data_IF_956432658926
#
_entry.id   IF_956432658926
#
_cell.length_a   1.000
_cell.length_b   1.000
_cell.length_c   1.000
_cell.angle_alpha   90.00
_cell.angle_beta   90.00
_cell.angle_gamma   90.00
#
_symmetry.space_group_name_H-M   'P 1'
#
loop_
_entity.id
_entity.type
_entity.pdbx_description
1 polymer ?
#
# COMPACT_ATOMS: atom_id res chain seq x y z
N UNK A 1 -38.38 -3.47 -15.72
CA UNK A 1 -37.80 -2.89 -14.47
C UNK A 1 -37.58 -1.33 -15.14
N UNK A 2 -38.22 -0.04 -14.44
CA UNK A 2 -38.27 1.14 -14.77
C UNK A 2 -36.95 2.07 -14.76
N UNK A 3 -36.77 2.33 -15.99
CA UNK A 3 -35.56 3.55 -16.13
C UNK A 3 -35.41 4.50 -14.85
N UNK A 4 -35.06 4.66 -14.21
CA UNK A 4 -34.84 5.88 -13.01
C UNK A 4 -34.47 7.11 -14.15
N UNK A 5 -35.81 7.66 -14.17
CA UNK A 5 -35.64 9.21 -14.77
C UNK A 5 -34.84 10.62 -14.39
N UNK A 6 -33.84 9.93 -13.73
CA UNK A 6 -32.73 10.90 -13.39
C UNK A 6 -31.61 11.04 -14.31
N UNK A 7 -31.32 10.65 -15.44
CA UNK A 7 -30.43 10.56 -16.35
C UNK A 7 -30.14 11.85 -17.46
N UNK A 8 -30.17 13.29 -16.71
CA UNK A 8 -30.61 14.25 -17.60
C UNK A 8 -28.67 14.62 -17.61
N UNK A 9 -27.96 14.08 -16.84
CA UNK A 9 -26.16 15.01 -16.98
C UNK A 9 -25.39 13.43 -17.44
N UNK A 10 -24.32 13.90 -18.11
CA UNK A 10 -23.71 12.85 -19.31
C UNK A 10 -22.51 11.99 -17.82
N UNK A 11 -22.95 11.03 -17.71
CA UNK A 11 -22.02 10.14 -17.18
C UNK A 11 -20.40 10.28 -17.49
N UNK A 12 -19.37 10.60 -16.26
CA UNK A 12 -18.08 10.69 -16.56
C UNK A 12 -17.97 9.25 -16.12
N UNK A 13 -16.16 8.50 -17.10
CA UNK A 13 -15.51 7.27 -17.30
C UNK A 13 -14.78 7.94 -16.35
N UNK A 14 -15.05 6.07 -15.29
CA UNK A 14 -14.47 6.65 -13.85
C UNK A 14 -12.51 7.33 -14.22
N UNK A 15 -12.04 6.60 -14.93
CA UNK A 15 -10.81 6.57 -14.83
C UNK A 15 -10.23 7.86 -15.67
N UNK A 16 -11.12 8.69 -16.31
CA UNK A 16 -11.15 9.97 -16.41
C UNK A 16 -11.31 11.20 -15.51
N UNK A 17 -12.49 10.64 -14.54
CA UNK A 17 -12.24 11.48 -13.53
C UNK A 17 -11.38 11.07 -12.63
N UNK A 18 -10.66 10.31 -12.45
CA UNK A 18 -9.55 9.92 -11.20
C UNK A 18 -7.97 10.40 -12.06
N UNK A 19 -8.13 10.65 -12.97
CA UNK A 19 -6.76 11.51 -13.57
C UNK A 19 -6.82 12.53 -13.42
N UNK A 20 -8.39 13.40 -13.59
CA UNK A 20 -8.69 14.48 -13.39
C UNK A 20 -8.52 15.26 -11.91
N UNK A 21 -8.94 14.30 -10.90
CA UNK A 21 -8.70 14.38 -9.52
C UNK A 21 -7.09 14.44 -9.00
N UNK A 22 -6.57 13.56 -9.28
CA UNK A 22 -5.28 13.10 -9.24
C UNK A 22 -4.20 14.21 -9.33
N UNK A 23 -4.74 15.16 -10.52
CA UNK A 23 -3.89 16.63 -11.15
C UNK A 23 -4.63 17.29 -9.85
N UNK A 24 -5.56 17.36 -9.66
CA UNK A 24 -5.68 18.41 -8.64
C UNK A 24 -5.39 18.22 -7.20
N UNK A 25 -4.33 16.79 -6.52
CA UNK A 25 -4.06 16.83 -5.42
C UNK A 25 -2.90 18.02 -4.81
N UNK A 26 -3.24 18.42 -3.87
CA UNK A 26 -2.27 19.76 -3.37
C UNK A 26 -0.86 19.01 -2.95
N UNK A 27 -0.22 19.54 -2.74
CA UNK A 27 1.49 19.42 -2.30
C UNK A 27 1.23 17.82 -1.05
N UNK A 28 1.74 17.13 -0.99
CA UNK A 28 2.45 16.65 0.29
C UNK A 28 2.72 16.80 0.96
N UNK A 29 2.31 16.42 2.34
CA UNK A 29 2.79 17.41 4.09
C UNK A 29 4.24 17.62 4.05
N UNK A 30 4.38 18.24 4.97
CA UNK A 30 6.07 18.13 5.61
C UNK A 30 6.30 17.05 5.55
N UNK A 31 7.68 17.15 5.63
CA UNK A 31 8.57 15.57 6.24
C UNK A 31 8.50 16.07 8.03
N UNK A 32 8.97 14.61 8.03
CA UNK A 32 9.22 14.56 10.15
C UNK A 32 10.52 13.85 9.97
N UNK A 33 11.16 13.31 10.94
CA UNK A 33 12.21 12.26 11.42
C UNK A 33 11.56 11.29 12.12
N UNK A 34 11.62 10.05 11.46
CA UNK A 34 11.40 9.07 12.67
C UNK A 34 12.29 8.37 12.83
N UNK A 35 12.21 7.67 13.89
CA UNK A 35 13.05 6.38 14.14
C UNK A 35 12.48 5.55 13.08
N UNK A 36 13.68 4.21 12.59
CA UNK A 36 13.39 3.20 12.12
C UNK A 36 11.87 2.32 12.25
N UNK A 37 11.97 1.76 13.52
CA UNK A 37 11.30 1.00 14.16
C UNK A 37 10.27 1.13 13.98
N UNK A 38 9.56 3.10 13.79
CA UNK A 38 8.39 3.72 13.98
C UNK A 38 7.60 4.01 12.59
N UNK A 39 9.01 3.66 11.21
CA UNK A 39 8.73 3.86 9.95
C UNK A 39 7.57 3.00 9.44
N UNK A 40 6.98 2.16 10.00
CA UNK A 40 5.90 1.01 9.17
C UNK A 40 5.21 1.40 8.62
N UNK A 41 5.05 1.40 7.49
CA UNK A 41 3.46 1.86 6.77
C UNK A 41 3.55 3.51 6.40
N UNK A 42 4.86 4.22 6.90
CA UNK A 42 5.07 5.78 6.27
C UNK A 42 5.64 6.12 4.93
N UNK A 43 5.36 6.89 4.18
CA UNK A 43 5.77 7.09 3.12
C UNK A 43 6.85 8.20 2.91
N UNK A 44 7.70 7.52 2.51
CA UNK A 44 9.39 8.58 2.56
C UNK A 44 9.39 9.93 2.08
N UNK A 45 9.96 10.71 2.47
CA UNK A 45 9.66 11.92 2.25
C UNK A 45 10.99 12.64 1.17
N UNK A 46 12.08 11.70 1.22
CA UNK A 46 12.91 12.23 0.22
C UNK A 46 13.72 10.74 -0.17
N UNK A 47 14.64 11.12 -1.29
CA UNK A 47 15.30 9.52 -2.29
C UNK A 47 16.03 8.95 -0.97
N UNK A 48 16.92 8.45 -0.79
CA UNK A 48 17.70 7.56 -0.15
C UNK A 48 18.96 6.77 -0.76
N UNK A 49 19.67 7.25 -0.62
CA UNK A 49 21.03 6.70 -1.25
C UNK A 49 21.77 5.44 -0.13
N UNK A 50 22.34 4.90 -0.58
CA UNK A 50 22.94 3.78 0.14
C UNK A 50 24.57 4.59 1.15
N UNK A 51 24.33 4.95 2.18
CA UNK A 51 25.28 4.90 3.04
C UNK A 51 27.25 4.37 3.15
N UNK A 52 26.69 2.88 2.46
CA UNK A 52 27.65 2.53 2.65
C UNK A 52 27.52 0.80 1.46
N UNK A 53 28.87 0.29 1.41
CA UNK A 53 28.94 -0.87 0.39
C UNK A 53 27.95 -1.96 1.39
N UNK A 54 26.90 -3.21 0.90
CA UNK A 54 26.26 -4.01 0.75
C UNK A 54 26.86 -5.34 0.06
N UNK A 55 27.14 -6.33 0.70
CA UNK A 55 27.67 -6.20 1.81
C UNK A 55 28.77 -5.32 2.25
N UNK A 56 29.37 -5.36 3.56
CA UNK A 56 30.51 -4.38 4.00
C UNK A 56 31.67 -4.84 3.45
N UNK A 57 32.06 -6.16 3.54
CA UNK A 57 33.62 -6.60 3.23
C UNK A 57 32.97 -7.67 2.26
N UNK A 58 33.80 -8.71 1.88
CA UNK A 58 34.04 -9.63 1.38
C UNK A 58 33.77 -10.77 2.46
N UNK A 59 32.82 -11.62 2.38
CA UNK A 59 32.22 -12.65 3.36
C UNK A 59 32.27 -13.71 2.81
N UNK A 60 32.62 -15.26 3.12
CA UNK A 60 31.88 -16.24 3.02
C UNK A 60 30.81 -16.47 3.08
N UNK A 61 29.98 -17.20 1.92
CA UNK A 61 28.79 -17.43 1.50
C UNK A 61 28.33 -18.90 2.67
N UNK A 62 29.21 -19.58 2.92
CA UNK A 62 28.85 -20.84 3.44
C UNK A 62 29.78 -20.96 4.42
N UNK A 63 29.64 -22.58 5.25
CA UNK A 63 30.49 -22.62 6.55
C UNK A 63 31.24 -23.90 5.67
N UNK A 64 32.74 -23.47 6.02
CA UNK A 64 34.08 -24.53 5.22
C UNK A 64 35.47 -23.83 5.55
N UNK A 65 36.05 -23.91 4.70
CA UNK A 65 37.20 -23.18 4.42
C UNK A 65 37.75 -22.40 3.68
N UNK A 66 37.92 -21.22 4.15
CA UNK A 66 38.57 -20.05 3.02
C UNK A 66 40.12 -20.33 2.82
N UNK A 67 40.83 -20.51 1.47
CA UNK A 67 41.84 -20.05 0.93
C UNK A 67 42.28 -19.68 -0.04
N UNK A 68 43.55 -19.72 -0.61
CA UNK A 68 44.01 -18.98 -1.71
C UNK A 68 44.28 -19.98 -2.49
N UNK A 69 43.07 -19.83 -3.95
CA UNK A 69 43.31 -20.73 -4.59
C UNK A 69 44.36 -21.29 -5.59
N UNK A 70 45.08 -20.21 -5.57
CA UNK A 70 46.36 -20.19 -6.26
C UNK A 70 47.46 -21.51 -5.29
N UNK A 71 47.02 -21.73 -3.98
CA UNK A 71 48.05 -22.35 -3.05
C UNK A 71 47.89 -24.23 -3.46
N UNK A 72 46.20 -24.21 -4.53
CA UNK A 72 45.72 -25.71 -4.42
C UNK A 72 46.23 -26.09 -5.89
N UNK A 73 46.90 -27.53 -6.10
CA UNK A 73 46.93 -27.91 -7.19
C UNK A 73 45.72 -28.25 -8.55
N UNK A 74 45.30 -27.80 -9.53
CA UNK A 74 44.32 -28.16 -10.39
C UNK A 74 43.45 -29.32 -9.78
N UNK A 75 43.79 -30.27 -9.43
CA UNK A 75 43.15 -32.05 -8.86
C UNK A 75 42.97 -31.44 -7.55
N UNK A 76 43.11 -30.63 -6.89
CA UNK A 76 42.88 -30.32 -5.42
C UNK A 76 43.97 -30.86 -4.68
N UNK A 77 44.14 -30.65 -3.32
CA UNK A 77 44.97 -31.11 -1.92
C UNK A 77 44.91 -31.16 -0.77
N UNK A 78 45.70 -30.78 0.21
CA UNK A 78 45.60 -30.90 1.42
C UNK A 78 46.41 -29.43 1.99
N UNK A 79 45.63 -28.73 3.10
CA UNK A 79 46.28 -27.48 3.13
C UNK A 79 46.25 -27.52 4.99
N UNK A 80 46.89 -27.21 5.64
CA UNK A 80 46.97 -26.89 7.18
C UNK A 80 46.29 -25.88 7.51
N UNK A 81 45.39 -26.11 8.23
CA UNK A 81 44.61 -25.12 9.42
C UNK A 81 45.05 -24.22 9.97
N UNK A 82 45.04 -23.18 9.55
CA UNK A 82 46.19 -22.04 10.45
C UNK A 82 44.93 -21.24 11.54
N UNK A 83 43.71 -21.48 11.35
CA UNK A 83 43.21 -20.06 11.75
C UNK A 83 41.46 -20.90 11.82
N UNK A 84 40.37 -20.15 12.72
CA UNK A 84 39.16 -20.39 12.59
C UNK A 84 38.58 -18.85 12.62
N UNK A 85 37.31 -18.55 11.93
CA UNK A 85 37.09 -17.13 12.07
C UNK A 85 35.29 -17.36 11.53
N UNK A 86 35.10 -16.73 12.96
CA UNK A 86 33.49 -17.12 12.89
C UNK A 86 32.58 -15.44 12.38
N UNK A 87 31.79 -15.44 11.68
CA UNK A 87 30.85 -14.13 11.85
C UNK A 87 30.81 -12.95 13.39
N UNK A 88 31.37 -11.78 13.12
CA UNK A 88 31.75 -10.70 14.06
C UNK A 88 32.95 -10.95 14.70
N UNK A 89 33.95 -11.55 13.85
CA UNK A 89 35.51 -11.65 13.80
C UNK A 89 35.70 -10.09 13.48
N UNK A 90 36.71 -9.67 14.48
CA UNK A 90 37.17 -8.04 13.89
C UNK A 90 38.83 -7.86 13.85
N UNK A 91 39.15 -9.37 14.17
CA UNK A 91 40.82 -9.37 14.16
C UNK A 91 41.27 -8.68 12.91
N UNK A 92 40.70 -8.75 11.78
CA UNK A 92 41.10 -8.82 10.83
C UNK A 92 42.32 -9.38 10.15
N UNK A 93 42.45 -10.86 10.16
CA UNK A 93 43.02 -11.63 10.23
C UNK A 93 43.73 -11.56 8.90
N UNK A 94 45.11 -12.20 8.19
CA UNK A 94 45.73 -12.80 6.90
C UNK A 94 45.88 -14.52 6.92
N UNK A 95 45.97 -14.73 6.04
CA UNK A 95 46.22 -16.01 6.07
C UNK A 95 47.37 -16.08 4.77
N UNK A 96 48.52 -17.00 6.12
CA UNK A 96 49.63 -17.35 5.42
C UNK A 96 49.69 -18.10 3.81
N UNK A 97 50.12 -17.85 3.18
CA UNK A 97 50.66 -19.11 2.14
C UNK A 97 50.40 -20.32 2.53
N UNK A 98 49.85 -21.77 1.19
CA UNK A 98 50.14 -22.71 2.22
C UNK A 98 48.77 -22.74 3.53
N UNK A 99 48.04 -22.35 3.41
CA UNK A 99 47.27 -22.57 4.63
C UNK A 99 45.74 -22.46 4.60
N UNK A 100 45.11 -23.12 5.30
CA UNK A 100 43.28 -22.49 5.05
C UNK A 100 42.55 -22.11 6.33
N UNK A 101 41.55 -21.64 6.71
CA UNK A 101 41.20 -20.97 7.64
C UNK A 101 39.91 -22.03 7.99
N UNK A 102 39.49 -22.28 8.56
CA UNK A 102 37.83 -23.07 8.82
C UNK A 102 37.31 -21.31 8.87
N UNK A 103 36.09 -21.40 8.52
CA UNK A 103 35.29 -20.14 8.14
C UNK A 103 34.12 -20.44 8.21
N UNK A 104 33.03 -19.20 8.52
CA UNK A 104 31.71 -19.70 8.91
C UNK A 104 30.79 -18.53 8.29
N UNK A 105 29.30 -18.46 7.81
CA UNK A 105 28.74 -17.58 6.97
C UNK A 105 28.48 -17.19 7.07
N UNK A 106 28.80 -15.70 6.54
CA UNK A 106 29.38 -13.96 6.90
C UNK A 106 30.18 -13.32 8.02
N UNK A 107 31.15 -14.87 7.92
CA UNK A 107 32.27 -14.02 8.59
C UNK A 107 33.35 -13.54 7.54
N UNK A 108 34.01 -12.33 7.68
CA UNK A 108 35.05 -11.67 6.60
C UNK A 108 36.01 -12.82 6.62
N UNK A 109 35.56 -12.77 5.16
CA UNK A 109 37.50 -13.20 4.10
C UNK A 109 38.93 -13.18 4.67
N UNK A 110 39.53 -13.93 5.00
CA UNK A 110 40.88 -13.45 5.62
C UNK A 110 41.46 -12.20 4.72
N UNK A 111 42.70 -11.68 5.10
CA UNK A 111 43.22 -10.98 3.70
C UNK A 111 44.29 -12.62 3.06
N UNK A 112 44.42 -12.52 1.50
CA UNK A 112 45.28 -13.47 1.38
C UNK A 112 44.10 -15.19 0.89
N UNK A 113 43.18 -15.11 1.25
CA UNK A 113 42.22 -16.13 0.31
C UNK A 113 41.23 -15.19 -0.31
N UNK A 114 41.23 -16.27 -1.43
CA UNK A 114 39.88 -16.03 -2.77
C UNK A 114 39.01 -16.95 -2.94
N UNK A 115 38.55 -17.79 -2.10
CA UNK A 115 37.70 -18.49 -2.56
C UNK A 115 37.73 -19.20 -0.88
N UNK A 116 36.32 -19.90 -0.95
CA UNK A 116 35.79 -20.94 0.61
C UNK A 116 34.92 -22.16 -0.52
N UNK A 117 35.47 -23.10 0.46
CA UNK A 117 34.77 -24.76 0.06
C UNK A 117 34.17 -24.88 1.27
N UNK A 118 32.63 -25.71 0.87
CA UNK A 118 32.07 -25.98 1.95
C UNK A 118 32.50 -27.38 2.74
N UNK A 119 31.97 -27.03 3.91
CA UNK A 119 32.89 -28.32 4.80
C UNK A 119 32.22 -29.76 4.33
N UNK A 120 31.11 -29.84 3.81
CA UNK A 120 30.49 -31.20 3.38
C UNK A 120 31.36 -31.72 1.79
N UNK A 121 32.37 -30.73 1.46
CA UNK A 121 32.99 -31.07 0.48
C UNK A 121 34.57 -31.44 0.73
N UNK A 122 34.70 -31.51 2.13
CA UNK A 122 35.98 -31.53 2.64
C UNK A 122 36.43 -32.52 3.60
N UNK A 123 37.29 -33.11 3.86
CA UNK A 123 37.69 -33.85 4.76
C UNK A 123 39.32 -33.88 5.54
N UNK A 124 38.62 -33.65 6.93
CA UNK A 124 39.52 -33.33 7.75
C UNK A 124 40.23 -34.26 8.34
N UNK A 125 41.56 -34.13 8.69
CA UNK A 125 42.65 -35.26 9.06
C UNK A 125 43.64 -34.25 9.74
N UNK A 126 43.27 -34.22 11.24
CA UNK A 126 43.79 -33.74 12.40
C UNK A 126 43.86 -31.90 12.24
N UNK A 127 45.16 -31.63 12.24
CA UNK A 127 45.34 -30.03 12.06
C UNK A 127 45.20 -29.72 10.13
N UNK A 128 44.60 -30.55 9.33
CA UNK A 128 44.74 -30.49 7.88
C UNK A 128 43.25 -30.81 7.55
N UNK A 129 43.16 -29.98 6.35
CA UNK A 129 41.99 -30.66 5.52
C UNK A 129 42.27 -30.75 3.80
N UNK A 130 41.82 -31.90 3.82
CA UNK A 130 41.37 -32.30 1.95
C UNK A 130 40.42 -31.27 1.36
N UNK A 131 40.65 -30.66 0.17
CA UNK A 131 40.27 -29.96 -0.79
C UNK A 131 39.94 -30.55 -1.80
N UNK A 132 38.76 -30.05 -2.27
CA UNK A 132 38.51 -30.31 -4.13
C UNK A 132 39.54 -29.35 -4.85
N UNK A 133 39.63 -29.51 -6.35
CA UNK A 133 39.62 -28.69 -6.90
C UNK A 133 38.54 -27.18 -6.52
N UNK A 134 38.98 -26.15 -6.94
CA UNK A 134 38.77 -24.60 -6.01
C UNK A 134 38.85 -23.53 -7.92
N UNK A 135 37.72 -22.58 -7.26
CA UNK A 135 38.46 -21.71 -8.52
C UNK A 135 38.23 -20.24 -7.82
N UNK A 136 38.77 -19.39 -8.22
CA UNK A 136 38.91 -17.79 -7.32
C UNK A 136 37.14 -17.17 -7.33
N UNK A 137 37.09 -16.56 -6.05
CA UNK A 137 35.58 -15.96 -6.27
C UNK A 137 34.70 -16.93 -5.79
N UNK A 138 34.90 -18.32 -5.66
CA UNK A 138 34.06 -19.19 -5.72
C UNK A 138 33.58 -19.09 -4.00
N UNK A 139 32.06 -19.32 -3.80
CA UNK A 139 31.58 -18.73 -2.58
C UNK A 139 31.96 -17.90 -1.22
N UNK A 140 31.98 -16.66 -2.10
CA UNK A 140 32.78 -15.81 -1.67
C UNK A 140 31.08 -14.39 -2.39
N UNK A 141 31.46 -13.83 -0.99
CA UNK A 141 30.23 -12.74 -1.34
C UNK A 141 30.91 -11.51 -1.54
N UNK A 142 31.05 -10.66 -2.16
CA UNK A 142 31.99 -9.45 -2.43
C UNK A 142 31.27 -8.34 -1.88
N UNK A 143 32.46 -7.26 -1.60
CA UNK A 143 32.33 -6.14 -1.03
C UNK A 143 31.10 -4.92 -1.66
N UNK A 144 30.10 -5.07 -1.69
CA UNK A 144 29.12 -3.96 -2.08
C UNK A 144 28.45 -4.81 -3.43
N UNK A 145 28.54 -6.34 -3.33
CA UNK A 145 27.82 -7.16 -4.55
C UNK A 145 26.41 -6.66 -4.92
N UNK A 146 25.70 -6.52 -3.13
CA UNK A 146 24.12 -5.88 -3.39
C UNK A 146 23.66 -4.11 -4.15
N UNK A 147 24.27 -3.30 -3.12
CA UNK A 147 24.55 -2.22 -3.09
C UNK A 147 26.01 -1.96 -3.06
N UNK A 148 26.17 -0.67 -4.07
CA UNK A 148 27.75 0.37 -3.39
C UNK A 148 27.38 1.46 -2.58
N UNK A 149 27.85 1.98 -1.82
CA UNK A 149 27.74 3.59 -1.66
C UNK A 149 27.14 4.16 -2.63
N UNK A 150 26.65 4.93 -2.43
CA UNK A 150 26.02 6.21 -3.37
C UNK A 150 24.77 5.62 -4.31
N UNK A 151 24.58 4.30 -4.24
CA UNK A 151 23.47 4.19 -4.92
C UNK A 151 22.30 4.07 -4.67
N UNK A 152 20.94 4.51 -5.47
CA UNK A 152 19.84 4.75 -4.98
C UNK A 152 19.21 3.90 -4.55
N UNK A 153 18.63 3.28 -3.60
CA UNK A 153 18.45 2.54 -2.16
C UNK A 153 16.69 2.69 -2.91
N UNK A 154 15.89 3.89 -1.92
CA UNK A 154 14.55 4.08 -1.91
C UNK A 154 14.50 5.51 -2.81
N UNK A 155 12.61 5.70 -3.29
CA UNK A 155 12.52 6.84 -3.93
C UNK A 155 11.45 7.50 -3.04
N UNK A 156 11.77 8.87 -2.89
CA UNK A 156 10.44 9.76 -2.08
C UNK A 156 9.57 9.46 -2.82
N UNK A 157 8.16 9.23 -1.92
CA UNK A 157 7.00 8.64 -1.99
C UNK A 157 6.84 7.20 -2.35
N UNK A 158 7.55 6.31 -2.14
CA UNK A 158 7.27 4.70 -1.53
C UNK A 158 6.72 4.79 -0.18
N UNK A 159 5.63 3.77 -0.16
CA UNK A 159 5.41 3.26 1.38
C UNK A 159 6.54 2.00 1.79
N UNK A 160 7.03 2.48 3.42
CA UNK A 160 7.74 1.68 3.98
C UNK A 160 7.24 0.66 4.45
N UNK A 161 7.50 -0.97 4.08
CA UNK A 161 7.18 -2.31 4.10
C UNK A 161 8.03 -2.44 4.77
N UNK A 162 8.02 -3.92 5.59
CA UNK A 162 8.60 -4.63 6.11
C UNK A 162 10.27 -4.87 6.35
N UNK A 163 10.39 -5.05 4.48
CA UNK A 163 10.98 -5.23 3.66
C UNK A 163 11.96 -3.92 3.21
N UNK A 164 11.82 -3.21 3.39
CA UNK A 164 12.73 -1.80 3.30
C UNK A 164 12.99 -1.69 4.36
N UNK A 165 12.44 -1.45 5.22
CA UNK A 165 12.64 -1.73 7.18
C UNK A 165 14.47 -2.36 7.18
N UNK A 166 14.03 -3.57 6.66
CA UNK A 166 14.91 -4.42 7.30
C UNK A 166 16.38 -3.74 6.10
N UNK A 167 16.35 -3.71 4.99
CA UNK A 167 17.13 -2.96 4.29
C UNK A 167 17.59 -1.82 4.41
N UNK A 168 16.85 -0.84 4.89
CA UNK A 168 17.54 -0.04 6.11
C UNK A 168 18.37 -0.03 6.87
N UNK A 169 18.13 -0.58 7.23
CA UNK A 169 18.40 -1.32 9.32
C UNK A 169 19.89 -1.74 8.78
N UNK A 170 20.16 -3.16 7.87
CA UNK A 170 21.08 -3.46 6.95
C UNK A 170 22.23 -2.46 6.72
N UNK A 171 21.82 -1.15 6.32
CA UNK A 171 22.60 0.20 5.73
C UNK A 171 22.79 0.82 6.85
N UNK A 172 22.50 0.20 7.92
CA UNK A 172 23.00 1.11 9.05
C UNK A 172 21.75 2.57 9.71
N UNK A 173 21.18 2.59 8.96
CA UNK A 173 19.78 3.41 8.75
C UNK A 173 18.81 4.04 9.83
N UNK A 174 19.24 4.43 10.93
CA UNK A 174 18.35 4.62 12.37
C UNK A 174 17.73 5.29 12.12
N UNK A 175 17.44 6.59 11.13
CA UNK A 175 15.89 7.34 10.98
C UNK A 175 16.23 7.66 9.60
N UNK A 176 14.40 8.06 9.39
CA UNK A 176 14.23 8.29 7.82
C UNK A 176 13.54 9.76 8.20
N UNK A 177 13.38 10.29 6.50
CA UNK A 177 12.76 11.23 6.35
C UNK A 177 11.50 10.55 5.99
N UNK A 178 10.40 11.13 6.41
CA UNK A 178 9.11 10.18 6.14
C UNK A 178 7.93 11.73 6.04
N UNK A 179 6.73 12.00 5.01
CA UNK A 179 6.06 12.18 5.24
C UNK A 179 4.55 12.43 6.73
N UNK A 180 4.89 13.41 7.09
CA UNK A 180 3.75 13.30 7.91
C UNK A 180 2.49 12.87 7.81
N UNK A 181 1.57 12.58 8.50
CA UNK A 181 0.51 11.51 7.94
C UNK A 181 -0.20 13.12 8.08
N UNK A 182 -1.29 12.80 6.78
CA UNK A 182 -2.42 13.33 6.74
C UNK A 182 -3.52 13.37 7.55
N UNK A 183 -3.89 14.61 7.83
CA UNK A 183 -5.62 14.83 8.83
C UNK A 183 -6.36 15.03 8.77
N UNK A 184 -7.27 14.10 8.55
CA UNK A 184 -8.50 14.05 7.95
C UNK A 184 -9.86 14.29 8.76
N UNK A 185 -10.81 15.73 8.62
CA UNK A 185 -12.07 15.49 8.82
C UNK A 185 -12.98 14.68 8.29
N UNK A 186 -13.47 13.80 9.12
CA UNK A 186 -14.62 13.07 8.37
C UNK A 186 -15.88 13.36 9.23
N UNK A 187 -17.17 14.15 8.04
CA UNK A 187 -18.44 14.48 8.20
C UNK A 187 -19.19 13.36 8.14
N UNK A 188 -20.45 13.60 9.21
CA UNK A 188 -21.65 12.63 8.19
C UNK A 188 -22.71 13.81 8.30
N UNK A 189 -23.85 13.78 7.36
CA UNK A 189 -24.98 14.63 7.83
C UNK A 189 -25.92 13.77 6.97
N UNK A 190 -26.98 14.11 7.71
CA UNK A 190 -28.64 13.54 7.81
C UNK A 190 -29.17 13.66 9.09
N UNK A 191 -30.32 13.86 9.22
CA UNK A 191 -31.33 14.35 10.15
C UNK A 191 -31.78 12.88 10.58
N UNK A 192 -32.02 11.69 9.94
CA UNK A 192 -31.78 10.22 10.04
C UNK A 192 -30.89 9.56 10.71
N UNK A 193 -30.62 10.26 10.87
CA UNK A 193 -28.36 9.51 11.45
C UNK A 193 -28.57 9.19 12.78
N UNK A 194 -28.20 8.50 13.65
CA UNK A 194 -28.04 7.76 15.14
C UNK A 194 -26.78 7.44 15.20
N UNK A 195 -26.10 7.59 16.37
CA UNK A 195 -25.39 6.77 17.00
C UNK A 195 -25.66 5.26 17.28
N UNK A 196 -24.86 4.21 17.12
CA UNK A 196 -24.99 3.11 17.38
C UNK A 196 -25.19 3.12 19.11
N UNK A 197 -26.42 2.21 19.54
CA UNK A 197 -26.16 2.12 20.93
C UNK A 197 -27.52 3.14 21.30
N UNK A 198 -27.75 4.14 20.22
CA UNK A 198 -28.75 5.26 20.52
C UNK A 198 -30.16 4.67 20.40
N UNK A 199 -31.37 4.63 20.83
CA UNK A 199 -32.72 4.01 20.21
C UNK A 199 -33.03 4.81 18.95
N UNK A 200 -33.66 4.08 17.87
CA UNK A 200 -34.15 4.65 16.76
C UNK A 200 -35.64 4.89 16.62
N UNK A 201 -35.47 6.28 16.48
CA UNK A 201 -37.25 6.34 16.20
C UNK A 201 -37.58 5.90 14.65
N UNK A 202 -38.89 6.01 14.23
CA UNK A 202 -39.28 6.05 13.09
C UNK A 202 -38.86 6.59 12.16
N UNK A 203 -37.92 5.64 10.39
CA UNK A 203 -36.95 6.85 9.91
C UNK A 203 -35.54 7.05 10.41
N UNK A 204 -35.35 7.03 11.37
CA UNK A 204 -33.88 7.05 11.73
C UNK A 204 -33.14 5.40 11.39
N UNK A 205 -31.95 5.75 11.17
CA UNK A 205 -31.23 4.42 10.98
C UNK A 205 -28.98 4.89 11.64
N UNK A 206 -28.68 3.44 11.61
CA UNK A 206 -27.61 4.09 12.47
C UNK A 206 -26.65 4.41 11.44
N UNK A 207 -25.62 5.14 11.90
CA UNK A 207 -24.24 6.04 11.18
C UNK A 207 -23.31 4.99 10.72
N UNK A 208 -23.50 3.87 9.92
CA UNK A 208 -22.75 2.91 9.62
C UNK A 208 -21.52 3.64 8.94
N UNK A 209 -21.80 4.58 7.72
CA UNK A 209 -20.76 5.30 6.95
C UNK A 209 -19.58 5.75 7.86
N UNK A 210 -19.46 6.28 9.19
CA UNK A 210 -18.83 7.06 9.88
C UNK A 210 -17.68 5.99 10.23
N UNK A 211 -18.47 4.51 10.84
CA UNK A 211 -17.75 3.58 11.41
C UNK A 211 -16.44 3.15 9.76
N UNK A 212 -17.38 3.06 8.69
CA UNK A 212 -16.43 2.37 7.49
C UNK A 212 -15.67 2.89 6.86
N UNK A 213 -16.07 4.07 6.77
CA UNK A 213 -15.14 5.26 5.86
C UNK A 213 -14.10 5.35 6.68
N UNK A 214 -14.36 5.71 8.31
CA UNK A 214 -12.95 6.15 9.12
C UNK A 214 -12.73 4.77 9.77
N UNK A 215 -12.32 4.03 9.88
CA UNK A 215 -11.91 2.55 9.72
C UNK A 215 -11.27 2.21 8.73
N UNK A 216 -11.70 2.14 7.32
CA UNK A 216 -10.64 2.24 6.00
C UNK A 216 -9.35 3.34 6.19
N UNK A 217 -10.26 4.82 6.33
CA UNK A 217 -9.09 6.31 6.29
C UNK A 217 -7.87 5.56 7.44
N UNK A 218 -8.24 5.22 8.50
CA UNK A 218 -7.18 4.70 9.72
C UNK A 218 -6.58 3.47 9.01
N UNK A 219 -7.20 2.83 8.25
CA UNK A 219 -6.75 1.42 8.09
C UNK A 219 -5.40 1.78 6.94
N UNK A 220 -5.33 2.73 6.29
CA UNK A 220 -4.32 3.45 4.88
C UNK A 220 -3.99 4.48 5.59
N UNK A 221 -3.60 4.41 7.29
CA UNK A 221 -2.80 5.28 7.84
C UNK A 221 -2.61 6.88 7.70
N UNK A 222 -3.64 7.48 7.75
CA UNK A 222 -4.14 8.67 8.26
C UNK A 222 -4.64 8.97 9.34
N UNK A 223 -4.21 9.99 9.43
CA UNK A 223 -5.04 10.76 10.78
C UNK A 223 -6.47 11.19 10.82
N UNK A 224 -7.44 10.46 11.51
CA UNK A 224 -8.88 10.59 11.39
C UNK A 224 -9.53 11.21 12.64
N UNK A 225 -10.11 12.42 11.83
CA UNK A 225 -11.21 13.00 13.65
C UNK A 225 -12.54 12.79 12.74
N UNK A 226 -13.77 12.40 13.80
CA UNK A 226 -14.76 12.19 13.47
C UNK A 226 -15.62 13.23 13.99
N UNK A 227 -15.95 13.73 13.52
CA UNK A 227 -16.87 15.21 13.88
C UNK A 227 -18.41 14.61 14.19
N UNK A 228 -18.96 15.02 15.11
CA UNK A 228 -20.36 14.86 15.39
C UNK A 228 -20.73 14.62 13.90
N UNK A 229 -22.32 14.70 14.22
CA UNK A 229 -23.21 14.43 12.80
C UNK A 229 -23.86 15.84 12.75
N UNK A 230 -23.72 16.49 11.67
CA UNK A 230 -24.00 17.80 11.32
C UNK A 230 -25.34 17.70 10.74
N UNK A 231 -26.13 18.28 11.81
CA UNK A 231 -27.33 18.83 11.79
C UNK A 231 -27.85 19.33 10.06
N UNK A 232 -28.95 19.19 9.73
CA UNK A 232 -29.16 19.74 8.41
C UNK A 232 -29.62 21.07 8.08
N UNK A 233 -28.90 21.84 8.89
CA UNK A 233 -28.93 23.56 8.52
C UNK A 233 -28.15 23.90 8.43
N UNK A 234 -27.93 25.46 7.01
CA UNK A 234 -26.82 25.93 6.33
C UNK A 234 -25.98 26.61 7.03
N UNK A 235 -26.13 27.35 8.36
CA UNK A 235 -25.59 28.05 9.32
C UNK A 235 -24.83 27.10 9.84
N UNK A 236 -25.41 25.65 10.55
CA UNK A 236 -24.68 25.13 11.36
C UNK A 236 -23.61 23.99 10.69
N UNK A 237 -23.71 24.26 9.70
CA UNK A 237 -23.08 23.37 8.41
C UNK A 237 -21.85 24.13 8.06
N UNK A 238 -21.85 24.83 7.72
CA UNK A 238 -20.57 26.53 7.33
C UNK A 238 -19.92 26.67 8.24
N UNK A 239 -20.59 26.58 9.95
CA UNK A 239 -19.27 26.60 10.75
C UNK A 239 -18.77 25.51 11.09
N UNK A 240 -19.44 24.42 11.45
CA UNK A 240 -18.31 23.42 11.14
C UNK A 240 -17.08 22.64 9.98
N UNK A 241 -18.18 23.15 9.16
CA UNK A 241 -17.44 22.78 7.60
C UNK A 241 -16.30 23.81 7.71
N UNK A 242 -16.08 25.14 8.09
CA UNK A 242 -14.75 26.13 8.17
C UNK A 242 -14.23 25.85 9.46
N UNK A 243 -15.15 25.23 10.37
CA UNK A 243 -13.68 24.73 11.74
C UNK A 243 -12.90 23.50 11.14
N UNK A 244 -13.50 22.83 10.95
CA UNK A 244 -12.97 21.62 9.90
C UNK A 244 -12.25 22.26 9.31
N UNK A 245 -12.08 22.70 8.48
CA UNK A 245 -10.94 23.48 7.47
C UNK A 245 -9.86 23.90 7.54
N UNK A 246 -10.13 24.61 8.78
CA UNK A 246 -9.03 25.29 9.92
C UNK A 246 -8.10 24.68 10.45
N UNK A 247 -8.59 23.06 10.81
CA UNK A 247 -7.62 22.25 11.84
C UNK A 247 -6.72 20.95 10.91
N UNK A 248 -7.86 20.72 9.55
CA UNK A 248 -7.63 19.63 9.37
C UNK A 248 -7.06 19.69 8.05
N UNK A 249 -6.09 18.90 6.80
CA UNK A 249 -5.79 18.64 5.70
C UNK A 249 -6.46 18.53 4.31
N UNK A 250 -7.55 17.30 4.81
CA UNK A 250 -8.49 17.52 3.76
C UNK A 250 -9.95 17.15 4.48
N UNK A 251 -11.18 17.21 3.91
CA UNK A 251 -12.58 16.90 4.31
C UNK A 251 -13.09 15.42 3.67
N UNK A 252 -13.83 14.77 4.36
CA UNK A 252 -14.45 13.68 3.95
C UNK A 252 -16.09 13.62 4.47
N UNK A 253 -17.20 13.57 3.62
CA UNK A 253 -18.34 13.63 3.78
C UNK A 253 -18.95 12.43 3.27
N UNK A 254 -19.87 12.26 4.11
CA UNK A 254 -20.87 11.01 3.69
C UNK A 254 -22.31 11.34 3.91
N UNK A 255 -23.25 11.21 3.11
CA UNK A 255 -24.26 11.76 3.20
C UNK A 255 -24.19 13.24 2.09
N UNK A 256 -25.26 13.83 2.05
CA UNK A 256 -25.45 15.57 1.30
C UNK A 256 -24.89 15.43 0.19
N UNK A 257 -24.34 14.61 -1.01
CA UNK A 257 -24.12 14.57 -2.45
C UNK A 257 -25.58 14.04 -3.63
N UNK A 258 -26.49 14.34 -2.93
CA UNK A 258 -27.80 14.09 -3.86
C UNK A 258 -28.46 14.96 -4.72
N UNK A 259 -28.73 14.70 -5.62
CA UNK A 259 -29.75 15.96 -6.61
C UNK A 259 -30.58 16.56 -5.50
N UNK A 260 -31.04 16.54 -4.08
CA UNK A 260 -32.04 16.84 -3.54
C UNK A 260 -31.64 18.06 -3.63
N UNK A 261 -33.08 18.94 -3.70
CA UNK A 261 -32.89 20.94 -3.62
C UNK A 261 -32.87 21.03 -2.34
N UNK A 262 -33.08 20.87 -1.92
CA UNK A 262 -32.49 21.04 0.03
C UNK A 262 -30.86 20.64 0.67
N UNK A 263 -30.37 20.90 0.19
CA UNK A 263 -28.93 20.27 0.46
C UNK A 263 -28.24 21.01 0.98
N UNK A 264 -28.48 21.53 1.95
CA UNK A 264 -27.68 22.60 2.84
C UNK A 264 -26.35 22.50 3.28
N UNK A 265 -25.74 21.27 3.03
CA UNK A 265 -24.40 20.29 3.41
C UNK A 265 -23.77 21.41 1.77
N UNK A 266 -24.47 21.32 0.79
CA UNK A 266 -23.35 21.59 -0.44
C UNK A 266 -23.69 23.29 -1.07
N UNK A 267 -24.82 23.79 -0.02
CA UNK A 267 -24.78 25.20 -0.25
C UNK A 267 -23.63 25.80 0.83
N UNK A 268 -23.41 24.92 1.92
CA UNK A 268 -22.62 25.76 2.86
C UNK A 268 -20.52 25.33 2.40
N UNK A 269 -20.93 24.33 1.64
CA UNK A 269 -19.19 24.36 0.47
C UNK A 269 -19.21 25.01 -0.25
N UNK A 270 -20.35 25.29 -0.92
CA UNK A 270 -20.62 26.46 -1.95
C UNK A 270 -20.22 27.69 -1.82
N UNK A 271 -20.53 27.98 -0.60
CA UNK A 271 -20.31 29.22 0.10
C UNK A 271 -18.71 30.05 0.72
N UNK A 272 -18.23 28.71 1.37
CA UNK A 272 -16.86 27.97 1.70
C UNK A 272 -15.84 28.15 0.44
N UNK A 273 -15.91 27.82 -1.34
CA UNK A 273 -15.10 27.28 -1.44
C UNK A 273 -15.54 26.78 -2.84
N UNK A 274 -15.72 26.02 -3.57
CA UNK A 274 -15.81 25.01 -4.74
C UNK A 274 -16.10 23.82 -4.67
N UNK A 275 -17.72 23.45 -5.47
CA UNK A 275 -18.40 21.99 -5.50
C UNK A 275 -18.51 21.78 -6.86
N UNK A 276 -17.40 20.62 -7.44
CA UNK A 276 -18.09 19.73 -8.39
C UNK A 276 -19.07 18.55 -8.33
N UNK A 277 -20.01 18.98 -8.67
CA UNK A 277 -20.50 17.28 -8.69
C UNK A 277 -20.40 16.65 -9.77
N UNK A 278 -20.06 15.22 -9.64
CA UNK A 278 -19.80 14.52 -10.45
C UNK A 278 -20.48 13.02 -10.82
N UNK A 279 -21.44 12.79 -11.81
CA UNK A 279 -22.10 11.48 -11.68
C UNK A 279 -20.57 10.49 -12.82
N UNK A 280 -20.30 9.38 -11.79
CA UNK A 280 -19.38 8.42 -12.27
C UNK A 280 -20.38 7.27 -13.22
N UNK A 281 -19.87 7.38 -14.00
CA UNK A 281 -19.90 5.67 -14.93
C UNK A 281 -20.33 4.76 -14.15
N UNK A 282 -20.10 4.57 -12.72
CA UNK A 282 -20.17 3.56 -12.43
C UNK A 282 -21.23 2.69 -11.39
N UNK A 283 -21.16 1.64 -10.80
CA UNK A 283 -22.54 1.06 -10.16
C UNK A 283 -21.94 -0.10 -8.99
N UNK A 284 -22.14 0.04 -7.50
CA UNK A 284 -22.55 1.23 -6.96
C UNK A 284 -21.81 2.64 -6.95
N UNK A 285 -22.04 3.38 -7.01
CA UNK A 285 -21.15 5.19 -6.79
C UNK A 285 -21.45 5.86 -7.76
N UNK A 286 -22.67 5.88 -8.60
CA UNK A 286 -23.12 6.96 -9.48
C UNK A 286 -23.06 8.59 -8.98
N UNK A 287 -23.14 9.20 -7.66
CA UNK A 287 -22.86 10.42 -6.80
C UNK A 287 -21.83 10.35 -6.69
N UNK A 288 -20.59 11.59 -6.41
CA UNK A 288 -19.35 11.84 -5.91
C UNK A 288 -19.28 13.33 -6.39
N UNK A 289 -18.71 13.70 -5.28
CA UNK A 289 -18.80 15.62 -5.22
C UNK A 289 -17.31 15.89 -5.15
N UNK A 290 -16.90 16.83 -5.15
CA UNK A 290 -15.15 16.83 -5.20
C UNK A 290 -15.23 18.67 -5.52
N UNK A 291 -14.16 19.55 -4.30
CA UNK A 291 -14.22 20.57 -4.54
C UNK A 291 -13.34 21.18 -3.26
N UNK A 292 -13.42 22.26 -2.26
CA UNK A 292 -12.91 22.70 -1.53
C UNK A 292 -13.59 23.54 -0.81
N UNK A 293 -13.28 23.74 0.17
CA UNK A 293 -14.19 24.66 1.50
C UNK A 293 -12.80 25.29 1.88
N UNK A 294 -12.57 26.42 2.42
CA UNK A 294 -11.33 26.99 2.65
C UNK A 294 -9.95 26.61 2.10
N UNK A 295 -10.22 26.51 1.13
CA UNK A 295 -8.71 26.02 0.44
C UNK A 295 -8.44 24.56 1.03
N UNK A 296 -9.23 23.87 1.65
CA UNK A 296 -8.81 22.59 1.93
C UNK A 296 -9.68 21.34 0.86
N UNK A 297 -8.96 20.36 0.37
CA UNK A 297 -9.84 19.44 -0.63
C UNK A 297 -11.11 19.32 0.59
N UNK A 298 -11.76 18.70 -0.58
CA UNK A 298 -13.25 18.33 -0.06
C UNK A 298 -13.71 16.99 -0.92
N UNK A 299 -13.83 16.02 -0.42
CA UNK A 299 -14.56 14.53 -1.12
C UNK A 299 -15.80 14.46 -0.41
N UNK A 300 -17.12 14.67 -0.82
CA UNK A 300 -18.73 14.16 -0.98
C UNK A 300 -18.59 12.35 -1.40
N UNK A 301 -19.06 11.52 -0.20
CA UNK A 301 -19.31 10.58 -0.89
C UNK A 301 -20.57 10.05 -0.38
N UNK A 302 -21.02 8.86 -1.60
CA UNK A 302 -22.56 9.04 -1.19
C UNK A 302 -23.40 8.45 -0.02
N UNK A 303 -24.49 8.73 0.26
CA UNK A 303 -25.32 8.36 1.68
C UNK A 303 -25.38 6.64 1.53
N UNK A 304 -25.68 5.97 0.84
CA UNK A 304 -25.84 4.50 0.46
C UNK A 304 -24.83 3.54 1.20
N UNK A 305 -24.10 2.98 1.90
CA UNK A 305 -23.09 2.28 2.67
C UNK A 305 -22.18 2.12 2.03
N UNK A 306 -22.61 0.73 0.77
CA UNK A 306 -21.83 -0.01 0.11
C UNK A 306 -21.50 0.71 -1.19
N UNK A 307 -22.27 1.93 -1.40
CA UNK A 307 -22.16 2.64 -2.30
C UNK A 307 -20.51 3.76 -1.93
N UNK A 308 -20.71 4.42 -0.56
CA UNK A 308 -19.84 5.20 0.01
C UNK A 308 -18.41 4.47 0.13
N UNK A 309 -18.43 2.99 0.26
CA UNK A 309 -17.56 1.85 0.26
C UNK A 309 -16.95 2.10 -0.47
N UNK A 310 -17.36 1.61 -2.06
CA UNK A 310 -16.93 1.59 -3.04
C UNK A 310 -16.12 2.89 -3.84
N UNK A 311 -17.32 3.95 -3.39
CA UNK A 311 -16.45 5.16 -4.50
C UNK A 311 -15.38 5.60 -3.20
N UNK A 312 -15.18 5.47 -2.17
CA UNK A 312 -14.02 5.78 -1.00
C UNK A 312 -12.93 4.94 -1.57
N UNK A 313 -13.11 3.29 -1.59
CA UNK A 313 -11.69 2.66 -2.56
C UNK A 313 -11.39 3.16 -3.84
N UNK A 314 -12.20 3.56 -4.77
CA UNK A 314 -12.28 4.20 -6.14
C UNK A 314 -11.27 5.47 -6.38
N UNK A 315 -11.98 5.86 -5.59
CA UNK A 315 -11.55 7.35 -6.16
C UNK A 315 -11.37 8.25 -4.81
N UNK A 316 -11.83 7.87 -3.16
CA UNK A 316 -10.84 9.37 -2.33
C UNK A 316 -9.71 8.19 -1.58
N UNK A 317 -9.64 6.83 -1.30
CA UNK A 317 -7.98 6.55 -1.55
C UNK A 317 -7.01 6.89 -2.01
N UNK A 318 -7.43 6.61 -3.30
CA UNK A 318 -6.24 7.06 -4.88
C UNK A 318 -5.93 8.89 -4.53
N UNK A 319 -6.69 9.68 -4.18
CA UNK A 319 -6.81 11.29 -4.21
C UNK A 319 -5.50 11.17 -2.49
N UNK A 320 -6.54 10.82 -1.67
CA UNK A 320 -5.94 10.78 -0.26
C UNK A 320 -4.50 10.49 -0.47
N UNK A 321 -4.21 9.23 -1.02
CA UNK A 321 -2.78 8.81 -1.05
C UNK A 321 -1.92 9.79 -1.52
N UNK A 322 -2.61 9.99 -2.93
CA UNK A 322 -1.79 10.97 -4.04
C UNK A 322 -0.96 12.29 -2.89
N UNK A 323 -2.31 12.93 -2.04
CA UNK A 323 -2.02 13.79 -1.28
C UNK A 323 -1.31 13.48 -0.29
N UNK A 324 -0.71 12.51 0.10
CA UNK A 324 -0.07 11.76 1.43
C UNK A 324 1.32 11.69 0.68
N UNK A 325 1.38 11.68 -0.67
CA UNK A 325 3.00 11.42 -1.50
C UNK A 325 3.29 10.53 -2.35
N UNK A 326 2.41 9.46 -2.65
CA UNK A 326 2.52 8.22 -3.00
C UNK A 326 2.53 8.51 -4.41
N UNK A 327 3.26 7.61 -5.27
CA UNK A 327 3.26 7.75 -6.63
C UNK A 327 2.03 6.96 -6.98
N UNK A 328 2.23 5.66 -6.70
CA UNK A 328 1.15 4.35 -7.12
C UNK A 328 0.37 3.93 -6.12
N UNK A 329 -0.89 4.83 -6.44
CA UNK A 329 -1.99 4.74 -5.87
C UNK A 329 -3.43 4.49 -6.20
N UNK A 330 -2.99 4.08 -7.49
CA UNK A 330 -4.29 2.79 -8.66
C UNK A 330 -3.77 1.22 -8.85
N UNK A 331 -4.72 0.79 -7.37
CA UNK A 331 -4.34 -0.83 -7.75
C UNK A 331 -4.54 -1.66 -8.67
N UNK A 332 -3.48 -2.69 -9.11
CA UNK A 332 -3.72 -3.22 -10.42
C UNK A 332 -4.58 -4.40 -10.26
N UNK A 333 -5.78 -4.55 -11.18
CA UNK A 333 -6.37 -6.01 -10.99
C UNK A 333 -5.82 -7.47 -10.81
N UNK A 334 -6.32 -8.32 -10.66
CA UNK A 334 -5.98 -9.73 -10.83
C UNK A 334 -7.15 -10.22 -11.97
N UNK A 335 -6.74 -10.53 -13.34
CA UNK A 335 -6.83 -11.22 -14.22
C UNK A 335 -7.30 -12.98 -13.91
N UNK A 336 -8.76 -12.92 -13.36
CA UNK A 336 -9.07 -14.27 -12.77
C UNK A 336 -10.52 -15.20 -13.75
N UNK A 337 -10.51 -16.74 -13.49
CA UNK A 337 -11.67 -17.15 -13.91
C UNK A 337 -12.96 -16.63 -13.53
N UNK A 338 -14.05 -16.59 -14.06
CA UNK A 338 -15.54 -16.38 -13.47
C UNK A 338 -15.85 -18.20 -13.09
N UNK A 339 -16.77 -17.43 -11.46
CA UNK A 339 -17.56 -18.88 -11.53
C UNK A 339 -19.11 -18.47 -11.63
N UNK A 340 -19.51 -17.18 -12.39
CA UNK A 340 -20.90 -16.82 -12.85
C UNK A 340 -21.23 -16.19 -13.92
N UNK A 341 -22.55 -16.15 -14.71
CA UNK A 341 -22.37 -15.52 -15.33
C UNK A 341 -23.08 -14.63 -15.54
N UNK A 342 -22.80 -14.04 -16.83
CA UNK A 342 -23.23 -12.27 -16.68
C UNK A 342 -23.79 -11.80 -17.88
N UNK A 343 -25.36 -11.95 -18.76
CA UNK A 343 -25.46 -12.35 -19.91
C UNK A 343 -25.92 -10.89 -20.31
N UNK A 344 -26.02 -10.40 -19.15
CA UNK A 344 -26.94 -8.97 -19.57
C UNK A 344 -25.82 -7.83 -19.77
N UNK A 345 -25.20 -7.44 -20.57
CA UNK A 345 -24.61 -5.97 -20.57
C UNK A 345 -25.58 -4.92 -19.82
N UNK A 346 -24.44 -3.62 -18.96
CA UNK A 346 -25.24 -2.87 -18.30
C UNK A 346 -24.27 -1.75 -18.89
N UNK A 347 -25.39 -0.33 -18.88
CA UNK A 347 -24.55 1.12 -19.21
C UNK A 347 -23.68 1.42 -18.73
N UNK A 348 -23.34 1.39 -17.59
CA UNK A 348 -22.05 1.35 -16.43
C UNK A 348 -21.12 0.70 -16.05
N UNK A 349 -20.23 0.43 -15.97
CA UNK A 349 -18.92 -0.34 -15.44
C UNK A 349 -19.59 -0.84 -14.20
N UNK A 350 -19.43 -1.98 -13.97
CA UNK A 350 -20.18 -3.11 -12.51
C UNK A 350 -18.71 -2.90 -11.73
N UNK A 351 -18.81 -2.88 -9.97
CA UNK A 351 -18.42 -3.09 -9.31
C UNK A 351 -18.86 -4.09 -7.83
N UNK A 352 -18.21 -5.11 -8.31
CA UNK A 352 -19.88 -6.32 -7.99
C UNK A 352 -18.69 -6.38 -6.08
N UNK A 353 -19.54 -6.94 -5.09
CA UNK A 353 -18.66 -7.78 -3.46
C UNK A 353 -18.80 -9.01 -4.50
N UNK A 354 -17.29 -9.12 -4.37
CA UNK A 354 -16.85 -10.72 -4.97
C UNK A 354 -16.08 -11.03 -4.16
N UNK A 355 -15.76 -12.36 -3.71
CA UNK A 355 -14.89 -13.20 -3.18
C UNK A 355 -14.50 -14.50 -4.28
N UNK A 356 -13.31 -15.30 -3.49
CA UNK A 356 -12.63 -16.46 -4.35
C UNK A 356 -13.16 -17.29 -3.91
N UNK A 357 -13.65 -18.78 -4.85
CA UNK A 357 -13.93 -19.88 -4.16
C UNK A 357 -12.81 -20.62 -4.14
N UNK A 358 -13.42 -21.76 -3.52
CA UNK A 358 -12.20 -22.78 -3.46
C UNK A 358 -11.11 -23.22 -4.41
N UNK A 359 -11.40 -23.29 -5.73
CA UNK A 359 -10.79 -23.32 -6.88
C UNK A 359 -10.24 -22.01 -7.70
N UNK A 360 -10.27 -20.89 -6.76
CA UNK A 360 -9.42 -19.66 -7.06
C UNK A 360 -10.46 -18.50 -8.12
N UNK A 361 -12.06 -19.20 -8.30
CA UNK A 361 -12.01 -18.59 -9.31
C UNK A 361 -13.18 -17.38 -8.31
N UNK A 362 -13.21 -16.21 -9.63
CA UNK A 362 -14.59 -14.85 -8.71
C UNK A 362 -15.78 -15.40 -8.51
N UNK A 363 -16.48 -15.75 -7.69
CA UNK A 363 -18.07 -15.76 -7.43
C UNK A 363 -18.45 -14.31 -6.51
N UNK A 364 -19.53 -14.05 -6.90
CA UNK A 364 -20.52 -12.46 -6.60
C UNK A 364 -21.29 -12.90 -5.48
N UNK A 365 -21.96 -11.60 -4.57
CA UNK A 365 -22.60 -12.18 -3.50
C UNK A 365 -24.16 -12.02 -4.64
N UNK A 366 -24.75 -12.40 -4.32
CA UNK A 366 -26.04 -12.51 -4.81
C UNK A 366 -26.91 -11.36 -4.81
N UNK A 367 -26.34 -10.35 -3.80
CA UNK A 367 -27.04 -9.29 -3.31
C UNK A 367 -26.25 -7.98 -3.65
N UNK A 368 -26.12 -7.27 -4.68
CA UNK A 368 -25.26 -6.38 -5.14
C UNK A 368 -25.72 -4.81 -4.96
N UNK A 369 -27.18 -4.78 -4.05
CA UNK A 369 -27.41 -3.17 -3.73
C UNK A 369 -26.55 -2.21 -3.18
N UNK A 370 -26.74 -1.08 -3.35
CA UNK A 370 -25.95 -0.03 -2.78
C UNK A 370 -25.95 0.49 -1.67
N UNK A 371 -26.94 -0.17 -0.61
CA UNK A 371 -26.78 -0.31 0.74
C UNK A 371 -26.51 -1.18 1.33
N UNK A 372 -26.23 -2.27 1.11
CA UNK A 372 -25.70 -4.02 1.28
C UNK A 372 -24.32 -4.04 1.68
N UNK A 373 -23.94 -3.38 2.91
CA UNK A 373 -22.96 -3.83 3.93
C UNK A 373 -22.32 -5.28 4.02
N UNK A 374 -23.50 -6.05 4.15
CA UNK A 374 -23.06 -7.44 4.55
C UNK A 374 -22.52 -8.35 3.30
N UNK A 375 -22.92 -7.82 2.01
CA UNK A 375 -22.10 -8.20 0.72
C UNK A 375 -20.96 -7.89 0.78
N UNK A 376 -20.52 -6.42 1.11
CA UNK A 376 -19.00 -5.96 1.02
C UNK A 376 -18.58 -6.63 2.47
N UNK A 377 -19.06 -7.22 3.48
CA UNK A 377 -18.07 -8.01 4.55
C UNK A 377 -18.20 -9.54 4.15
N UNK A 378 -19.20 -10.20 3.14
CA UNK A 378 -18.31 -11.31 2.80
C UNK A 378 -17.51 -11.45 1.61
N UNK A 379 -16.95 -10.20 1.01
CA UNK A 379 -16.44 -10.37 -0.18
C UNK A 379 -14.94 -10.07 0.23
N UNK A 380 -14.05 -10.80 -0.49
CA UNK A 380 -12.59 -10.25 -0.10
C UNK A 380 -12.21 -9.21 -1.33
N UNK A 381 -12.88 -8.55 -2.18
CA UNK A 381 -12.81 -7.62 -2.92
C UNK A 381 -13.82 -7.60 -4.03
N UNK A 382 -13.65 -6.89 -5.04
CA UNK A 382 -14.82 -6.50 -5.91
C UNK A 382 -14.28 -6.85 -7.42
N UNK A 383 -15.06 -7.82 -8.26
CA UNK A 383 -15.01 -8.01 -9.61
C UNK A 383 -15.64 -6.84 -10.46
N UNK A 384 -14.87 -6.92 -11.08
CA UNK A 384 -14.91 -5.45 -12.23
C UNK A 384 -15.43 -6.08 -13.91
N UNK A 385 -16.85 -5.50 -14.13
CA UNK A 385 -17.62 -5.89 -15.31
C UNK A 385 -17.30 -4.47 -15.93
N UNK A 386 -16.76 -4.18 -17.54
CA UNK A 386 -16.88 -3.30 -18.30
C UNK A 386 -18.40 -2.90 -18.47
N UNK A 387 -18.58 -1.92 -19.13
CA UNK A 387 -19.87 -1.08 -19.26
C UNK A 387 -19.71 -1.94 -21.09
N UNK A 388 -21.20 -2.61 -20.83
CA UNK A 388 -21.35 -3.30 -22.08
C UNK A 388 -21.03 -4.56 -21.95
N UNK A 389 -20.12 -5.22 -21.61
CA UNK A 389 -19.43 -6.54 -21.25
C UNK A 389 -20.59 -7.69 -21.04
N UNK A 390 -20.36 -8.69 -20.94
CA UNK A 390 -20.82 -9.74 -20.71
C UNK A 390 -19.74 -11.04 -20.61
N UNK A 391 -19.99 -11.78 -19.85
CA UNK A 391 -19.22 -12.82 -19.42
C UNK A 391 -20.00 -13.88 -19.25
N UNK A 392 -19.61 -15.17 -19.45
CA UNK A 392 -19.60 -16.72 -18.94
C UNK A 392 -18.64 -17.15 -17.95
N UNK A 393 -18.66 -18.28 -17.39
CA UNK A 393 -18.40 -19.10 -16.48
C UNK A 393 -16.99 -19.87 -17.30
N UNK A 394 -16.13 -19.33 -16.34
CA UNK A 394 -14.78 -19.65 -17.13
C UNK A 394 -14.23 -18.59 -17.68
N UNK A 395 -14.68 -17.54 -17.97
CA UNK A 395 -13.92 -16.13 -18.90
C UNK A 395 -13.20 -15.06 -17.83
N UNK A 396 -12.20 -14.91 -18.65
CA UNK A 396 -11.41 -13.63 -17.94
C UNK A 396 -12.13 -12.57 -17.05
N UNK A 397 -12.11 -12.13 -15.89
CA UNK A 397 -12.64 -11.34 -14.95
C UNK A 397 -11.50 -10.26 -14.40
N UNK A 398 -11.64 -9.14 -14.19
CA UNK A 398 -10.86 -8.13 -13.61
C UNK A 398 -11.31 -8.23 -12.06
N UNK A 399 -10.55 -9.01 -10.97
CA UNK A 399 -10.35 -8.10 -9.52
C UNK A 399 -9.52 -7.98 -8.83
N UNK A 400 -10.49 -7.17 -8.02
CA UNK A 400 -9.57 -5.66 -6.93
C UNK A 400 -9.38 -6.75 -5.94
N UNK A 401 -8.61 -7.11 -5.00
CA UNK A 401 -8.68 -7.70 -3.96
C UNK A 401 -8.63 -6.72 -2.73
N UNK A 402 -9.36 -6.51 -1.46
CA UNK A 402 -9.85 -5.75 -0.96
C UNK A 402 -8.31 -5.55 0.23
N UNK A 403 -7.24 -6.71 -0.02
CA UNK A 403 -6.18 -6.09 0.39
C UNK A 403 -4.92 -5.20 -0.48
N UNK A 404 -5.54 -5.15 -1.43
CA UNK A 404 -4.80 -4.17 -2.27
C UNK A 404 -5.32 -3.01 -2.28
N UNK A 405 -6.59 -2.82 -1.92
CA UNK A 405 -7.70 -1.63 -2.18
C UNK A 405 -7.52 -1.06 -0.24
N UNK A 406 -7.53 -1.73 0.74
CA UNK A 406 -7.48 -1.30 1.94
C UNK A 406 -5.83 -1.33 2.49
N UNK A 407 -5.13 -1.34 2.11
CA UNK A 407 -3.17 -1.44 2.58
C UNK A 407 -2.45 0.00 1.83
#
# INVERSE_FOLDING_TARGET
>A
MSACACDGGQLRPLDEALAELLARAPRPPACESLALERALGRVLGEDLLAPMDLPHWDSSAMDGYALCSADLPRSGGSLTVGARIAAGDTRGMSLPLGQAARIFTGAPLPTGADCVVPQELCVVDGERVQLPPVSAGQHVRRRGEELRRGAPVLRAGQRLRPQELGLLASLGVATVSVRRRLRIGLLSSGDELREPGQTLLAGQIYNANRYCIGALLRGLGFEVHDEEVLADELVASRDALSLAASEWDALVTSGGVSVGEEDHLKRAIAELGEVNLWRLAIQPGKPFAFGSVAGKPWLGLPGNPAAALVTALLVARPFLLRQQGLFDVVPRPLALPAAFDWPQPRARRQYLRARLDERGRVEIHPQQGSAMLLAASWADGLAVIERGATLGVGDAIDFLPFSALMA
#
